data_IF_837222187752
#
_entry.id   IF_837222187752
#
_cell.length_a   1.000
_cell.length_b   1.000
_cell.length_c   1.000
_cell.angle_alpha   90.00
_cell.angle_beta   90.00
_cell.angle_gamma   90.00
#
_symmetry.space_group_name_H-M   'P 1'
#
loop_
_entity.id
_entity.type
_entity.pdbx_description
1 polymer ?
#
# COMPACT_ATOMS: atom_id res chain seq x y z
N UNK A 1 -2.36 0.87 -18.11
CA UNK A 1 -1.14 0.60 -16.99
C UNK A 1 -0.16 1.42 -16.52
N UNK A 2 -0.23 1.25 -15.14
CA UNK A 2 0.88 2.59 -14.34
C UNK A 2 2.26 1.48 -13.72
N UNK A 3 3.28 2.31 -14.16
CA UNK A 3 4.33 1.78 -13.33
C UNK A 3 4.64 2.15 -11.84
N UNK A 4 4.70 1.05 -10.85
CA UNK A 4 4.63 1.30 -9.61
C UNK A 4 6.42 1.28 -8.82
N UNK A 5 6.73 2.20 -8.54
CA UNK A 5 7.87 1.69 -8.36
C UNK A 5 8.04 1.25 -6.77
N UNK A 6 8.66 0.07 -6.70
CA UNK A 6 9.12 -0.71 -5.43
C UNK A 6 9.55 0.19 -4.18
N UNK A 7 9.45 1.66 -4.11
CA UNK A 7 9.22 1.95 -2.89
C UNK A 7 8.12 2.51 -2.20
N UNK A 8 7.00 2.85 -3.66
CA UNK A 8 5.63 3.21 -3.61
C UNK A 8 5.48 1.64 -3.36
N UNK A 9 5.23 0.63 -3.94
CA UNK A 9 4.81 -0.19 -3.32
C UNK A 9 5.32 -1.22 -1.86
N UNK A 10 5.99 -0.64 -1.51
CA UNK A 10 6.09 -0.77 -0.29
C UNK A 10 5.75 -0.28 0.75
N UNK A 11 5.55 1.33 0.47
CA UNK A 11 4.68 2.10 1.09
C UNK A 11 3.64 1.81 1.31
N UNK A 12 3.06 1.76 0.05
CA UNK A 12 1.09 1.12 0.40
C UNK A 12 1.22 -0.30 1.37
N UNK A 13 2.40 -1.44 0.85
CA UNK A 13 1.50 -2.48 1.90
C UNK A 13 2.29 -2.24 3.46
N UNK A 14 3.22 -1.27 3.67
CA UNK A 14 3.41 -0.52 5.03
C UNK A 14 2.28 0.20 5.88
N UNK A 15 1.29 0.52 4.66
CA UNK A 15 0.00 1.36 5.40
C UNK A 15 -0.87 0.22 5.55
N UNK A 16 -1.17 -0.60 4.56
CA UNK A 16 -1.98 -1.73 4.51
C UNK A 16 -1.77 -2.28 6.24
N UNK A 17 -0.49 -2.78 6.30
CA UNK A 17 -0.20 -3.67 7.21
C UNK A 17 -0.51 -2.61 8.95
N UNK A 18 0.28 -1.59 8.97
CA UNK A 18 0.19 -1.23 10.21
C UNK A 18 -1.19 -0.30 10.27
N UNK A 19 -2.03 0.32 8.91
CA UNK A 19 -2.87 1.25 9.37
C UNK A 19 -4.31 0.91 8.68
N UNK A 20 -4.33 -0.51 8.02
CA UNK A 20 -5.37 -1.29 7.10
C UNK A 20 -5.78 -0.55 5.86
N UNK A 21 -6.53 -1.13 5.17
CA UNK A 21 -6.99 -0.89 3.63
C UNK A 21 -6.80 0.36 3.67
N UNK A 22 -7.88 1.25 4.15
CA UNK A 22 -8.54 2.69 3.80
C UNK A 22 -7.06 3.19 4.06
N UNK A 23 -5.89 3.29 4.46
CA UNK A 23 -4.78 3.74 4.34
C UNK A 23 -3.70 3.27 3.48
N UNK A 24 -3.80 2.16 2.83
CA UNK A 24 -2.84 2.18 1.61
C UNK A 24 -3.71 2.13 0.58
N UNK A 25 -5.40 2.96 0.35
CA UNK A 25 -5.49 3.55 -0.38
C UNK A 25 -5.62 4.82 -0.89
N UNK A 26 -5.20 5.66 0.74
CA UNK A 26 -5.18 6.67 0.17
C UNK A 26 -3.73 7.08 -0.35
N UNK A 27 -2.54 6.08 0.40
CA UNK A 27 -1.22 6.27 -0.26
C UNK A 27 -1.36 5.62 -1.57
N UNK A 28 -1.75 5.36 -2.95
CA UNK A 28 -2.20 4.64 -3.23
C UNK A 28 -2.82 5.70 -4.46
N UNK A 29 -3.57 6.65 -3.88
CA UNK A 29 -4.44 7.72 -4.52
C UNK A 29 -3.44 9.10 -4.73
N UNK A 30 -2.17 9.07 -3.39
CA UNK A 30 -1.22 10.00 -3.18
C UNK A 30 -0.04 10.11 -4.06
N UNK A 31 0.42 9.14 -5.05
CA UNK A 31 0.97 8.66 -5.95
C UNK A 31 0.41 8.33 -7.20
N UNK A 32 -1.01 8.27 -7.40
CA UNK A 32 -1.34 7.71 -8.29
C UNK A 32 -3.49 8.51 -7.97
N UNK A 33 -3.51 10.08 -8.07
CA UNK A 33 -4.72 10.04 -8.15
C UNK A 33 -5.45 10.37 -9.39
N UNK A 34 -5.13 9.31 -10.38
CA UNK A 34 -5.71 8.54 -11.41
C UNK A 34 -7.21 7.81 -10.91
N UNK A 35 -7.41 7.01 -9.78
CA UNK A 35 -7.99 6.68 -9.25
C UNK A 35 -9.59 7.16 -8.82
N UNK A 36 -10.61 7.12 -9.95
CA UNK A 36 -11.60 7.57 -9.42
C UNK A 36 -12.52 6.95 -8.84
N UNK A 37 -12.62 5.37 -8.52
CA UNK A 37 -13.36 5.15 -7.21
C UNK A 37 -12.30 3.79 -6.40
N UNK A 38 -12.65 4.03 -5.16
CA UNK A 38 -12.67 3.06 -4.43
C UNK A 38 -12.41 1.80 -4.25
N UNK A 39 -13.26 1.03 -5.03
CA UNK A 39 -13.21 -0.08 -5.59
C UNK A 39 -12.15 -0.10 -6.66
N UNK A 40 -11.94 0.22 -7.15
CA UNK A 40 -10.74 -0.16 -8.52
C UNK A 40 -9.53 0.19 -7.92
N UNK A 41 -8.86 1.50 -6.55
CA UNK A 41 -8.29 1.14 -5.81
C UNK A 41 -7.61 0.06 -5.26
N UNK A 42 -8.96 -0.45 -4.66
CA UNK A 42 -8.71 -1.50 -3.81
C UNK A 42 -8.04 -2.97 -3.78
N UNK A 43 -8.80 -3.61 -5.18
CA UNK A 43 -8.55 -4.05 -6.12
C UNK A 43 -6.13 -3.39 -6.01
N UNK A 44 -6.27 -2.76 -6.34
CA UNK A 44 -4.69 -2.69 -6.82
C UNK A 44 -4.04 -2.40 -5.51
N UNK A 45 -4.43 -2.04 -4.64
CA UNK A 45 -3.53 -2.48 -3.27
C UNK A 45 -3.59 -3.27 -3.43
N UNK A 46 -4.73 -4.60 -2.82
CA UNK A 46 -4.90 -6.43 -2.63
C UNK A 46 -3.82 -7.23 -3.55
N UNK A 47 -3.58 -6.34 -5.16
CA UNK A 47 -2.62 -6.86 -5.63
C UNK A 47 -0.89 -6.28 -5.35
N UNK A 48 -0.75 -5.22 -5.54
CA UNK A 48 0.44 -4.89 -4.29
C UNK A 48 0.81 -5.57 -2.84
N UNK A 49 -0.64 -5.41 -2.53
CA UNK A 49 -0.23 -6.14 -0.86
C UNK A 49 0.41 -7.61 -0.96
N UNK A 50 0.20 -8.45 -1.91
CA UNK A 50 0.08 -9.86 -2.74
C UNK A 50 1.72 -9.95 -3.14
N UNK A 51 2.23 -8.80 -3.68
CA UNK A 51 3.39 -8.71 -4.38
C UNK A 51 4.32 -9.46 -3.17
N UNK A 52 5.47 -10.49 -3.36
CA UNK A 52 6.56 -11.08 -2.81
C UNK A 52 7.78 -9.65 -2.69
N UNK A 53 7.82 -9.25 -1.43
CA UNK A 53 8.80 -8.36 -1.38
C UNK A 53 10.22 -8.66 -2.08
N UNK A 54 10.94 -8.11 -2.83
CA UNK A 54 12.31 -8.22 -2.95
C UNK A 54 13.04 -7.39 -1.64
N UNK A 55 13.38 -8.05 -0.87
CA UNK A 55 14.11 -7.50 0.30
C UNK A 55 15.64 -6.84 0.18
N UNK A 56 15.66 -6.47 0.83
CA UNK A 56 15.33 -5.99 2.67
C UNK A 56 15.63 -4.88 3.03
N UNK A 57 14.60 -3.77 3.76
CA UNK A 57 14.59 -3.00 4.77
C UNK A 57 13.61 -3.38 5.83
N UNK A 58 14.55 -2.84 6.91
CA UNK A 58 13.90 -3.54 8.30
C UNK A 58 12.65 -2.46 8.92
N UNK A 59 12.30 -2.95 10.31
CA UNK A 59 10.53 -2.82 10.49
C UNK A 59 10.77 -1.40 11.75
N UNK A 60 9.54 -0.62 11.16
CA UNK A 60 8.78 -0.18 12.50
C UNK A 60 7.24 0.06 11.99
N UNK A 61 6.38 0.23 13.01
CA UNK A 61 6.05 0.41 14.16
C UNK A 61 5.14 -0.44 14.80
N UNK A 62 5.28 -0.69 16.14
CA UNK A 62 4.13 -1.54 17.35
C UNK A 62 2.39 -1.20 17.12
N UNK A 63 2.36 -2.61 17.28
CA UNK A 63 1.10 -2.66 18.10
C UNK A 63 0.83 -1.84 18.93
N UNK A 64 -0.15 -1.42 18.51
CA UNK A 64 -1.01 -0.52 19.94
C UNK A 64 -2.66 -1.08 20.18
N UNK A 65 -1.95 -2.12 21.44
CA UNK A 65 -3.14 -2.90 22.38
C UNK A 65 -4.38 -1.80 22.81
N UNK A 66 -5.56 -2.06 22.72
CA UNK A 66 -6.00 -1.90 23.99
C UNK A 66 -6.97 -3.09 23.90
#
# INVERSE_FOLDING_TARGET
MFAVDPAVADAIRQAFQERGELAAIVELRRHFPLFESNEQARSCVLAIASWKPISPRLPARVKKSR
#
